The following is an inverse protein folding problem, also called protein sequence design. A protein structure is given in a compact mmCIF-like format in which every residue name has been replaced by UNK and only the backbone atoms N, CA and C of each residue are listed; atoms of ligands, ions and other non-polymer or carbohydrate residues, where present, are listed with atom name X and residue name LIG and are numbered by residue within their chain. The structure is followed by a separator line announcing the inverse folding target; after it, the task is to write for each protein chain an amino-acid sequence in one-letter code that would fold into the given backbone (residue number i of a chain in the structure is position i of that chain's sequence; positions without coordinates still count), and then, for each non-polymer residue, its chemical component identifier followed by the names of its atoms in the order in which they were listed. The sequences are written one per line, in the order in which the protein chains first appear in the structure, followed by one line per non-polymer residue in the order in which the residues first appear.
data_IF_202621228283
#
_entry.id   IF_202621228283
#
_cell.length_a   1.000
_cell.length_b   1.000
_cell.length_c   1.000
_cell.angle_alpha   90.00
_cell.angle_beta   90.00
_cell.angle_gamma   90.00
#
_symmetry.space_group_name_H-M   'P 1'
#
loop_
_entity.id
_entity.type
_entity.pdbx_description
1 polymer ?
#
# COMPACT_ATOMS: atom_id res chain seq x y z
N UNK A 1 11.69 -9.92 -7.49
CA UNK A 1 10.53 -9.55 -6.07
C UNK A 1 10.36 -8.03 -6.66
N UNK A 2 8.91 -7.65 -6.64
CA UNK A 2 8.37 -6.55 -7.54
C UNK A 2 8.14 -5.46 -6.19
N UNK A 3 8.15 -4.18 -6.29
CA UNK A 3 8.73 -3.63 -5.54
C UNK A 3 7.36 -2.03 -5.59
N UNK A 4 5.99 -1.82 -5.09
CA UNK A 4 5.52 -0.62 -5.59
C UNK A 4 5.98 0.91 -4.91
N UNK A 5 5.59 1.55 -5.83
CA UNK A 5 6.07 3.10 -4.69
C UNK A 5 4.90 3.29 -3.99
N UNK A 6 4.71 4.41 -3.22
CA UNK A 6 3.86 4.74 -2.44
C UNK A 6 2.79 5.07 -3.28
N UNK A 7 2.28 5.52 -4.51
CA UNK A 7 2.17 5.80 -5.56
C UNK A 7 1.19 4.98 -6.31
N UNK A 8 1.95 3.93 -6.27
CA UNK A 8 1.43 2.42 -7.02
C UNK A 8 0.57 2.20 -6.33
N UNK A 9 1.16 1.88 -4.88
CA UNK A 9 0.03 1.06 -4.07
C UNK A 9 -1.23 1.97 -3.25
N UNK A 10 -1.26 2.90 -3.48
CA UNK A 10 -2.22 4.07 -3.54
C UNK A 10 -3.03 3.37 -4.65
N UNK A 11 -2.72 3.73 -5.64
CA UNK A 11 -4.14 3.11 -6.16
C UNK A 11 -4.21 1.75 -6.50
N UNK A 12 -3.32 1.01 -6.20
CA UNK A 12 -4.04 -0.55 -6.88
C UNK A 12 -4.83 -0.63 -5.40
N UNK A 13 -4.21 -0.78 -4.32
CA UNK A 13 -5.06 -1.05 -3.31
C UNK A 13 -6.54 0.11 -2.88
N UNK A 14 -6.25 1.41 -3.13
CA UNK A 14 -7.59 2.27 -3.06
C UNK A 14 -8.48 2.23 -4.42
N UNK A 15 -7.58 2.28 -5.88
CA UNK A 15 -8.45 2.30 -6.92
C UNK A 15 -9.03 3.60 -7.45
N UNK A 16 -8.34 4.64 -6.43
CA UNK A 16 -8.52 6.30 -6.77
C UNK A 16 -7.41 6.85 -6.97
N UNK A 17 -6.43 6.34 -7.87
CA UNK A 17 -4.93 6.99 -7.59
C UNK A 17 -4.29 7.54 -6.38
N UNK A 18 -3.69 8.14 -6.59
CA UNK A 18 -2.70 8.87 -5.79
C UNK A 18 -3.43 10.32 -5.51
N UNK A 19 -4.11 10.37 -3.87
CA UNK A 19 -4.51 11.41 -3.79
C UNK A 19 -4.27 11.82 -2.17
N UNK A 20 -4.27 12.80 -1.66
CA UNK A 20 -3.76 13.21 -0.50
C UNK A 20 -4.04 12.28 0.81
N UNK A 21 -5.42 11.75 0.49
CA UNK A 21 -6.71 11.53 1.33
C UNK A 21 -5.93 9.61 1.21
N UNK A 22 -5.22 9.40 -0.13
CA UNK A 22 -5.05 7.80 -0.45
C UNK A 22 -3.53 7.42 0.51
N UNK A 23 -2.91 8.70 0.34
CA UNK A 23 -1.67 8.65 0.69
C UNK A 23 -1.66 8.63 2.53
N UNK A 24 -2.13 9.60 2.83
CA UNK A 24 -2.82 9.18 4.80
C UNK A 24 -3.02 8.21 5.41
N UNK A 25 -3.86 7.75 4.15
CA UNK A 25 -4.68 6.48 4.77
C UNK A 25 -3.54 5.01 4.71
N UNK A 26 -2.45 5.31 3.79
CA UNK A 26 -1.22 3.98 3.50
C UNK A 26 -0.34 4.43 4.76
N UNK A 27 -0.30 5.55 4.77
CA UNK A 27 0.47 6.05 6.16
C UNK A 27 0.64 5.22 6.96
N UNK A 28 -0.82 5.14 7.61
CA UNK A 28 -1.77 5.57 8.49
C UNK A 28 -1.18 3.81 8.87
N UNK A 29 -1.85 2.96 7.39
CA UNK A 29 -1.84 1.36 7.73
C UNK A 29 -0.05 1.26 7.83
N UNK A 30 0.83 1.88 7.33
CA UNK A 30 2.32 1.69 7.83
C UNK A 30 2.97 1.59 8.87
N UNK A 31 2.16 3.19 9.58
CA UNK A 31 2.10 3.02 11.00
C UNK A 31 1.74 2.05 11.98
N UNK A 32 0.60 1.65 11.41
CA UNK A 32 0.15 0.27 12.55
C UNK A 32 0.05 -0.50 12.50
N UNK A 33 1.61 -0.95 11.53
CA UNK A 33 2.38 -2.45 11.16
C UNK A 33 0.95 -2.92 10.45
N UNK A 34 -0.08 -2.52 9.80
CA UNK A 34 -0.69 -3.36 8.85
C UNK A 34 0.04 -3.65 7.59
N UNK A 35 0.81 -2.89 7.16
CA UNK A 35 1.55 -2.99 5.82
C UNK A 35 3.21 -2.70 5.99
N UNK A 36 4.23 -3.96 5.68
CA UNK A 36 5.36 -3.64 5.80
C UNK A 36 5.73 -3.19 4.72
N UNK A 37 6.22 -1.72 4.99
CA UNK A 37 7.36 -0.98 4.05
C UNK A 37 8.37 -1.05 4.12
N UNK A 38 9.17 -0.46 3.05
CA UNK A 38 10.74 -0.96 2.92
C UNK A 38 11.48 0.82 2.60
N UNK A 39 11.85 1.33 3.83
CA UNK A 39 12.39 2.64 3.69
C UNK A 39 13.24 3.12 2.77
N UNK A 40 13.78 3.69 1.98
CA UNK A 40 14.78 4.01 1.62
C UNK A 40 14.91 5.43 1.18
N UNK A 41 15.34 6.22 2.51
CA UNK A 41 15.88 7.87 2.26
C UNK A 41 14.31 7.96 2.76
N UNK A 42 13.96 9.25 1.75
CA UNK A 42 12.52 9.94 1.93
C UNK A 42 11.26 8.94 1.33
N UNK A 43 11.77 7.84 1.02
CA UNK A 43 10.86 7.47 -0.24
C UNK A 43 10.56 6.30 0.57
N UNK A 44 9.22 5.11 0.57
CA UNK A 44 8.67 4.08 0.90
C UNK A 44 8.27 3.22 -0.06
N UNK A 45 8.57 1.78 -0.11
CA UNK A 45 8.46 0.96 -0.88
C UNK A 45 7.09 -0.10 -0.57
N UNK A 46 6.91 -0.59 -1.04
CA UNK A 46 5.51 -1.98 -0.29
C UNK A 46 6.11 -3.36 -1.24
N UNK A 47 6.01 -4.01 -0.62
CA UNK A 47 6.63 -5.05 -1.41
C UNK A 47 4.70 -5.91 -2.20
N UNK A 48 4.98 -6.30 -3.37
CA UNK A 48 4.22 -6.70 -4.19
C UNK A 48 3.11 -7.55 -3.68
N UNK A 49 3.83 -8.92 -2.79
CA UNK A 49 3.15 -9.45 -1.91
C UNK A 49 1.83 -8.95 -0.75
N UNK A 50 2.69 -8.12 -0.40
CA UNK A 50 1.49 -7.38 1.03
C UNK A 50 0.44 -6.65 -0.23
N UNK A 51 0.56 -6.29 -1.35
CA UNK A 51 -0.60 -5.51 -2.10
C UNK A 51 -1.65 -6.43 -2.22
N UNK A 52 -1.36 -7.48 -3.13
CA UNK A 52 -2.29 -8.58 -3.15
C UNK A 52 -2.63 -9.55 -2.11
N UNK A 53 -2.16 -9.53 -1.17
CA UNK A 53 -2.66 -9.92 0.22
C UNK A 53 -3.71 -9.27 0.82
N UNK A 54 -3.97 -7.85 0.57
CA UNK A 54 -4.81 -6.92 0.89
C UNK A 54 -5.78 -6.91 0.18
N UNK A 55 -5.78 -6.24 -1.24
CA UNK A 55 -6.58 -6.67 -2.13
C UNK A 55 -7.52 -7.76 -2.61
N UNK A 56 -6.53 -8.85 -2.34
CA UNK A 56 -7.36 -10.36 -2.11
C UNK A 56 -8.25 -10.72 -1.02
N UNK A 57 -7.48 -10.23 -0.21
CA UNK A 57 -8.70 -10.17 1.23
C UNK A 57 -9.86 -9.71 1.16
N UNK A 58 -9.99 -8.63 0.36
CA UNK A 58 -11.12 -7.82 -0.10
C UNK A 58 -12.17 -9.05 -0.81
N UNK A 59 -11.32 -9.24 -1.86
CA UNK A 59 -12.32 -9.75 -2.58
C UNK A 59 -12.91 -11.49 -2.35
N UNK A 60 -11.84 -11.93 -1.21
CA UNK A 60 -12.59 -13.19 -0.98
C UNK A 60 -13.38 -13.13 0.73
N UNK A 61 -13.01 -11.32 1.29
CA UNK A 61 -14.10 -11.41 2.24
C UNK A 61 -15.32 -10.87 2.14
N UNK A 62 -15.35 -10.42 0.50
CA UNK A 62 -16.80 -10.19 0.27
C UNK A 62 -17.86 -11.27 -0.04
#
# INVERSE_FOLDING_TARGET
QQLYTVREACDALFGEGYTEASRKRLRRWINKGCIQAISDGPRYFIPRWQILKLGGSDENGS
#
